data_IF_235584322960
#
_entry.id   IF_235584322960
#
_cell.length_a   1.000
_cell.length_b   1.000
_cell.length_c   1.000
_cell.angle_alpha   90.00
_cell.angle_beta   90.00
_cell.angle_gamma   90.00
#
_symmetry.space_group_name_H-M   'P 1'
#
loop_
_entity.id
_entity.type
_entity.pdbx_description
1 polymer ?
#
# COMPACT_ATOMS: atom_id res chain seq x y z
N UNK A 1 -0.94 5.11 -12.66
CA UNK A 1 -1.93 5.76 -11.81
C UNK A 1 -0.93 6.53 -10.70
N UNK A 2 -2.08 7.49 -10.46
CA UNK A 2 -1.22 8.56 -9.42
C UNK A 2 -2.49 8.58 -8.28
N UNK A 3 -1.50 9.09 -7.18
CA UNK A 3 -2.75 9.20 -5.74
C UNK A 3 -3.86 10.27 -5.99
N UNK A 4 -4.89 9.57 -5.21
CA UNK A 4 -6.12 10.19 -5.87
C UNK A 4 -6.04 11.74 -4.80
N UNK A 5 -5.17 11.67 -4.11
CA UNK A 5 -5.42 13.00 -2.88
C UNK A 5 -4.51 13.87 -3.26
N UNK A 6 -2.92 12.74 -3.27
CA UNK A 6 -2.01 14.37 -3.64
C UNK A 6 -0.96 13.79 -5.19
N UNK A 7 -1.40 13.20 -5.93
CA UNK A 7 -1.52 13.57 -7.40
C UNK A 7 0.15 12.92 -7.93
N UNK A 8 0.95 12.36 -6.82
CA UNK A 8 1.73 11.49 -6.73
C UNK A 8 1.80 10.46 -7.34
N UNK A 9 2.96 10.24 -8.04
CA UNK A 9 2.87 8.27 -8.82
C UNK A 9 2.67 7.42 -7.53
N UNK A 10 1.97 6.65 -8.17
CA UNK A 10 1.68 5.37 -6.95
C UNK A 10 2.88 4.15 -7.43
N UNK A 11 3.43 3.73 -5.94
CA UNK A 11 4.45 2.70 -6.38
C UNK A 11 3.49 1.01 -6.31
N UNK A 12 4.22 -0.19 -6.66
CA UNK A 12 3.27 -1.09 -6.50
C UNK A 12 2.78 -1.31 -4.78
N UNK A 13 3.60 -0.74 -4.02
CA UNK A 13 3.75 -0.47 -2.76
C UNK A 13 2.11 0.02 -2.31
N UNK A 14 2.33 1.28 -2.81
CA UNK A 14 1.32 2.07 -2.75
C UNK A 14 -0.55 1.15 -3.12
N UNK A 15 -0.55 0.48 -3.69
CA UNK A 15 -1.29 -0.08 -4.70
C UNK A 15 -1.91 -1.34 -3.73
N UNK A 16 -0.92 -2.31 -3.34
CA UNK A 16 -1.12 -3.44 -2.49
C UNK A 16 -1.81 -2.90 -1.14
N UNK A 17 -0.92 -1.55 -0.39
CA UNK A 17 -1.54 -1.02 0.61
C UNK A 17 -3.05 -0.27 0.64
N UNK A 18 -3.44 0.03 -0.54
CA UNK A 18 -4.70 0.17 -0.57
C UNK A 18 -5.82 -0.82 -0.43
N UNK A 19 -5.27 -1.76 -1.34
CA UNK A 19 -5.97 -2.60 -1.57
C UNK A 19 -6.00 -3.63 -0.50
N UNK A 20 -5.05 -3.71 0.43
CA UNK A 20 -5.56 -4.46 1.46
C UNK A 20 -5.83 -3.57 2.38
N UNK A 21 -5.69 -2.74 2.82
CA UNK A 21 -5.75 -1.89 4.16
C UNK A 21 -7.19 -1.35 4.16
N UNK A 22 -7.26 -0.79 2.86
CA UNK A 22 -8.59 0.45 2.86
C UNK A 22 -9.91 -0.29 1.92
N UNK A 23 -9.60 -0.44 0.17
CA UNK A 23 -10.72 -0.84 -0.39
C UNK A 23 -9.84 -1.86 -1.28
N UNK A 24 -10.73 -2.85 -1.29
CA UNK A 24 -10.21 -3.80 -2.53
C UNK A 24 -10.50 -3.44 -3.94
N UNK A 25 -11.48 -3.01 -4.38
CA UNK A 25 -12.24 -2.37 -5.12
C UNK A 25 -11.00 -1.28 -6.15
N UNK A 26 -10.13 -0.97 -5.81
CA UNK A 26 -9.19 -0.05 -5.98
C UNK A 26 -9.21 1.08 -7.04
N UNK A 27 -10.55 1.83 -6.57
CA UNK A 27 -10.85 3.08 -7.14
C UNK A 27 -10.38 3.78 -6.12
N UNK A 28 -9.87 5.52 -6.77
CA UNK A 28 -9.46 6.31 -6.26
C UNK A 28 -8.36 5.79 -5.15
N UNK A 29 -7.37 5.29 -5.81
CA UNK A 29 -6.57 5.06 -4.85
C UNK A 29 -5.40 6.23 -4.49
N UNK A 30 -5.12 5.78 -2.66
CA UNK A 30 -3.95 7.09 -2.41
C UNK A 30 -3.12 6.56 -2.17
N UNK A 31 -2.23 6.87 -2.06
CA UNK A 31 -0.25 6.38 -1.38
C UNK A 31 -0.50 6.35 -0.48
N UNK A 32 0.66 5.66 -0.07
CA UNK A 32 0.96 5.19 1.65
C UNK A 32 0.61 6.33 2.64
N UNK A 33 1.25 7.46 2.33
CA UNK A 33 1.38 8.29 3.04
C UNK A 33 -0.33 8.98 3.51
N UNK A 34 -0.89 9.47 2.40
CA UNK A 34 -2.02 9.74 2.61
C UNK A 34 -3.41 8.53 2.58
N UNK A 35 -2.75 7.46 2.47
CA UNK A 35 -3.20 6.14 3.67
C UNK A 35 -3.23 5.95 4.80
N UNK A 36 -2.39 6.68 5.58
CA UNK A 36 -1.90 6.51 6.75
C UNK A 36 -2.57 7.63 7.37
N UNK A 37 -2.84 8.78 7.16
CA UNK A 37 -3.48 9.43 7.11
C UNK A 37 -5.01 9.11 7.09
N UNK A 38 -5.81 8.33 7.11
CA UNK A 38 -7.08 8.34 6.50
C UNK A 38 -7.07 6.76 7.60
N UNK A 39 -6.47 6.37 7.66
CA UNK A 39 -6.53 5.02 8.72
C UNK A 39 -6.13 5.98 10.11
N UNK A 40 -5.37 6.95 10.25
CA UNK A 40 -4.92 7.50 11.27
C UNK A 40 -4.08 6.63 12.07
N UNK A 41 -2.58 6.54 11.82
CA UNK A 41 -1.68 6.09 11.99
C UNK A 41 -0.70 6.49 11.26
N UNK A 42 0.60 6.27 11.85
CA UNK A 42 1.84 6.90 10.77
C UNK A 42 2.05 6.19 9.41
N UNK A 43 2.88 6.76 8.67
CA UNK A 43 3.05 6.10 7.14
C UNK A 43 4.46 5.46 7.62
N UNK A 44 4.96 5.12 8.41
CA UNK A 44 5.87 4.35 9.16
C UNK A 44 5.59 3.02 9.84
N UNK A 45 4.23 3.14 10.39
CA UNK A 45 3.78 2.09 10.29
C UNK A 45 2.97 1.32 9.77
N UNK A 46 2.27 1.69 8.29
CA UNK A 46 2.03 1.08 7.58
C UNK A 46 3.02 0.58 6.55
N UNK A 47 4.29 1.38 6.38
CA UNK A 47 5.44 0.64 6.02
C UNK A 47 5.97 -0.58 6.54
N UNK A 48 5.95 -0.48 7.68
CA UNK A 48 6.21 -1.67 8.82
C UNK A 48 5.19 -2.79 8.40
N UNK A 49 4.26 -2.36 8.30
CA UNK A 49 2.98 -3.66 7.59
C UNK A 49 3.19 -4.47 6.43
N UNK A 50 3.12 -3.28 5.38
CA UNK A 50 3.64 -3.57 4.02
C UNK A 50 4.70 -4.47 3.88
N UNK A 51 6.21 -4.17 5.02
CA UNK A 51 7.51 -5.09 4.87
C UNK A 51 7.14 -6.43 5.43
N UNK A 52 5.97 -6.16 6.51
CA UNK A 52 6.09 -7.68 6.95
C UNK A 52 4.91 -8.84 5.78
N UNK A 53 4.36 -8.08 5.29
CA UNK A 53 3.28 -8.98 4.12
C UNK A 53 3.72 -9.05 2.96
N UNK A 54 4.86 -8.28 2.43
CA UNK A 54 5.89 -8.66 1.53
C UNK A 54 6.33 -9.93 2.33
N UNK A 55 7.37 -9.85 3.34
CA UNK A 55 8.03 -11.37 3.43
C UNK A 55 7.39 -12.41 3.76
N UNK A 56 6.12 -12.20 3.87
CA UNK A 56 5.03 -13.55 3.90
C UNK A 56 4.86 -13.59 3.12
N UNK A 57 5.07 -13.37 1.53
CA UNK A 57 4.33 -13.62 0.46
C UNK A 57 3.02 -13.29 -0.04
N UNK A 58 2.90 -11.92 0.44
CA UNK A 58 1.83 -11.50 0.17
C UNK A 58 1.68 -10.82 -1.48
N UNK A 59 0.06 -11.65 -2.43
CA UNK A 59 0.34 -11.76 -3.30
C UNK A 59 -0.06 -10.50 -4.01
N UNK A 60 -0.66 -9.34 -2.96
CA UNK A 60 -1.11 -8.04 -3.53
C UNK A 60 0.25 -6.96 -3.28
N UNK A 61 1.56 -7.79 -2.96
CA UNK A 61 3.06 -6.59 -3.49
C UNK A 61 3.42 -8.07 -4.11
N UNK A 62 3.56 -7.45 -5.26
CA UNK A 62 4.30 -8.50 -6.26
C UNK A 62 5.60 -8.64 -6.15
N UNK A 63 6.46 -7.24 -5.29
CA UNK A 63 8.20 -7.74 -5.67
C UNK A 63 8.01 -8.82 -4.24
N UNK A 64 7.33 -8.83 -3.17
CA UNK A 64 7.79 -10.13 -2.69
C UNK A 64 7.82 -11.73 -3.24
N UNK A 65 7.61 -11.69 -4.11
CA UNK A 65 7.69 -12.45 -4.90
C UNK A 65 9.33 -13.72 -4.83
N UNK A 66 9.88 -12.91 -4.71
CA UNK A 66 11.14 -13.71 -4.60
C UNK A 66 11.33 -14.50 -3.46
N UNK A 67 10.48 -14.38 -2.68
CA UNK A 67 10.70 -15.71 -1.86
C UNK A 67 10.21 -17.30 -2.12
N UNK A 68 10.26 -17.16 -2.79
CA UNK A 68 10.04 -18.11 -3.50
C UNK A 68 10.23 -19.08 -3.70
#
# INVERSE_FOLDING_TARGET
MNCHQCHKELTADDKGAYLKFWDRKGEDMICVACLAGRLRCSEEYLRERIQFLKDNGCTLFPDSKKQK
#
